data_IF_407607294560
#
_entry.id   IF_407607294560
#
_cell.length_a   1.000
_cell.length_b   1.000
_cell.length_c   1.000
_cell.angle_alpha   90.00
_cell.angle_beta   90.00
_cell.angle_gamma   90.00
#
_symmetry.space_group_name_H-M   'P 1'
#
loop_
_entity.id
_entity.type
_entity.pdbx_description
1 polymer ?
#
# COMPACT_ATOMS: atom_id res chain seq x y z
N UNK A 1 -19.98 4.54 9.39
CA UNK A 1 -18.54 4.51 10.50
C UNK A 1 -17.81 5.14 9.81
N UNK A 2 -17.24 5.01 8.30
CA UNK A 2 -16.36 6.36 7.63
C UNK A 2 -17.21 7.06 7.26
N UNK A 3 -16.63 8.36 7.06
CA UNK A 3 -16.91 9.28 6.02
C UNK A 3 -17.29 9.50 4.99
N UNK A 4 -18.05 9.43 4.13
CA UNK A 4 -18.26 10.06 2.51
C UNK A 4 -17.13 10.79 1.89
N UNK A 5 -16.70 10.41 0.90
CA UNK A 5 -15.90 11.72 0.29
C UNK A 5 -16.37 13.27 -0.14
N UNK A 6 -15.86 14.05 0.87
CA UNK A 6 -16.70 15.52 0.93
C UNK A 6 -16.99 15.83 -1.00
N UNK A 7 -16.11 15.94 -1.70
CA UNK A 7 -16.64 16.16 -3.16
C UNK A 7 -16.97 14.53 -4.32
N UNK A 8 -17.84 14.12 -3.57
CA UNK A 8 -18.33 13.05 -4.05
C UNK A 8 -18.35 13.09 -5.69
N UNK A 9 -18.58 13.66 -6.19
CA UNK A 9 -19.24 14.25 -7.94
C UNK A 9 -17.23 13.68 -8.38
N UNK A 10 -16.14 13.52 -7.76
CA UNK A 10 -15.00 13.10 -8.22
C UNK A 10 -14.67 11.97 -7.79
N UNK A 11 -15.75 11.10 -7.09
CA UNK A 11 -15.38 9.80 -7.03
C UNK A 11 -14.95 8.96 -8.20
N UNK A 12 -13.92 7.92 -7.75
CA UNK A 12 -13.18 7.24 -8.83
C UNK A 12 -14.07 6.18 -8.99
N UNK A 13 -14.34 5.25 -9.62
CA UNK A 13 -15.34 3.89 -9.73
C UNK A 13 -14.24 2.80 -9.49
N UNK A 14 -14.56 1.92 -9.16
CA UNK A 14 -14.07 0.70 -8.55
C UNK A 14 -12.51 0.19 -9.51
N UNK A 15 -13.07 -0.08 -11.15
CA UNK A 15 -11.95 -0.07 -11.77
C UNK A 15 -10.92 0.43 -12.28
N UNK A 16 -11.15 2.09 -11.76
CA UNK A 16 -10.28 2.78 -11.48
C UNK A 16 -9.12 3.29 -10.21
N UNK A 17 -9.58 2.51 -9.37
CA UNK A 17 -9.01 2.39 -8.02
C UNK A 17 -8.52 1.01 -7.97
N UNK A 18 -9.12 -0.06 -8.78
CA UNK A 18 -8.04 -1.42 -8.30
C UNK A 18 -6.88 -1.01 -9.48
N UNK A 19 -7.09 -0.08 -10.42
CA UNK A 19 -6.04 0.26 -11.61
C UNK A 19 -4.92 1.01 -11.03
N UNK A 20 -5.66 1.95 -9.64
CA UNK A 20 -4.09 2.49 -9.26
C UNK A 20 -3.58 2.34 -8.15
N UNK A 21 -4.42 0.91 -7.67
CA UNK A 21 -3.67 0.06 -6.71
C UNK A 21 -2.83 -0.75 -7.28
N UNK A 22 -2.64 -1.26 -8.58
CA UNK A 22 -2.01 -2.03 -9.46
C UNK A 22 -1.12 -0.97 -9.38
N UNK A 23 -1.03 -0.08 -10.51
CA UNK A 23 0.07 0.71 -10.74
C UNK A 23 1.45 1.23 -10.16
N UNK A 24 0.64 2.25 -8.87
CA UNK A 24 1.56 2.38 -7.83
C UNK A 24 2.62 1.75 -7.29
N UNK A 25 4.09 2.11 -7.64
CA UNK A 25 4.83 1.51 -6.70
C UNK A 25 4.98 1.61 -5.25
N UNK A 26 4.32 2.46 -4.92
CA UNK A 26 4.04 2.23 -3.74
C UNK A 26 3.64 3.03 -2.85
N UNK A 27 3.23 2.91 -1.68
CA UNK A 27 2.14 3.61 -0.86
C UNK A 27 2.66 4.42 0.41
N UNK A 28 1.82 4.89 1.19
CA UNK A 28 1.73 4.96 2.96
C UNK A 28 1.13 4.65 3.37
N UNK A 29 1.75 4.08 4.56
CA UNK A 29 0.92 3.05 5.78
C UNK A 29 0.81 4.24 6.81
N UNK A 30 -0.27 4.16 7.00
CA UNK A 30 -0.38 4.90 8.58
C UNK A 30 -1.39 4.22 9.55
N UNK A 31 -0.31 4.17 11.04
CA UNK A 31 -0.57 3.37 12.30
C UNK A 31 -0.61 4.33 13.45
N UNK A 32 -1.16 3.86 14.17
CA UNK A 32 -1.17 4.77 15.46
C UNK A 32 0.29 4.17 15.62
N UNK A 33 0.42 5.59 16.14
CA UNK A 33 2.40 5.65 16.71
C UNK A 33 2.47 5.42 18.41
N UNK A 34 3.36 6.11 19.11
CA UNK A 34 3.10 6.44 20.21
C UNK A 34 2.68 7.96 20.71
N UNK A 35 2.55 7.17 22.15
CA UNK A 35 1.38 8.69 22.42
C UNK A 35 0.01 9.87 21.81
N UNK A 36 -0.23 8.67 20.87
CA UNK A 36 -1.28 9.33 20.23
C UNK A 36 -1.03 9.50 19.12
N UNK A 37 0.28 9.83 18.48
CA UNK A 37 0.80 10.32 17.06
C UNK A 37 0.46 9.26 16.42
N UNK A 38 0.09 9.31 14.90
CA UNK A 38 -0.20 8.41 14.00
C UNK A 38 1.11 9.20 13.25
N UNK A 39 1.47 7.39 12.94
CA UNK A 39 2.87 7.72 12.10
C UNK A 39 2.80 6.72 11.03
N UNK A 40 3.34 7.18 9.80
CA UNK A 40 3.43 7.28 8.13
C UNK A 40 4.80 6.60 7.91
N UNK A 41 4.69 5.66 7.14
CA UNK A 41 5.72 5.06 6.37
C UNK A 41 5.69 5.01 4.77
N UNK A 42 6.46 5.28 3.64
CA UNK A 42 6.19 4.87 2.99
C UNK A 42 6.86 3.56 2.52
N UNK A 43 5.92 2.96 1.61
CA UNK A 43 5.91 1.14 1.96
C UNK A 43 5.98 0.73 0.91
N UNK A 44 6.44 -0.57 0.73
CA UNK A 44 6.62 -0.93 -0.92
C UNK A 44 5.20 -2.35 -0.83
N UNK A 45 4.60 -2.64 -1.29
CA UNK A 45 3.02 -2.98 -1.15
C UNK A 45 2.65 -4.22 -2.30
N UNK A 46 1.82 -5.05 -2.49
CA UNK A 46 1.39 -6.30 -3.37
C UNK A 46 -0.13 -5.89 -2.45
N UNK A 47 -0.96 -5.52 -4.10
CA UNK A 47 -2.53 -5.69 -4.35
C UNK A 47 -3.25 -6.83 -4.76
N UNK A 48 -3.59 -7.69 -3.86
CA UNK A 48 -4.30 -8.77 -4.30
C UNK A 48 -5.63 -8.47 -4.33
N UNK A 49 -6.45 -8.00 -5.72
CA UNK A 49 -7.42 -8.18 -6.11
C UNK A 49 -8.49 -8.67 -5.64
N UNK A 50 -8.30 -10.23 -6.26
CA UNK A 50 -9.01 -11.65 -6.38
C UNK A 50 -9.31 -11.67 -4.85
N UNK A 51 -8.42 -11.56 -3.75
CA UNK A 51 -8.83 -11.75 -1.91
C UNK A 51 -9.16 -10.47 -1.30
N UNK A 52 -9.42 -9.17 -2.51
CA UNK A 52 -9.16 -7.69 -0.93
C UNK A 52 -8.08 -7.59 -0.32
N UNK A 53 -6.96 -7.93 -0.96
CA UNK A 53 -5.96 -7.53 0.03
C UNK A 53 -4.51 -6.72 -0.27
N UNK A 54 -4.27 -6.68 0.53
CA UNK A 54 -3.44 -5.55 0.58
C UNK A 54 -1.78 -6.10 1.50
N UNK A 55 -0.64 -6.44 0.52
CA UNK A 55 0.44 -7.17 1.62
C UNK A 55 1.23 -6.10 1.19
N UNK A 56 2.39 -6.05 2.09
CA UNK A 56 3.60 -5.41 2.81
C UNK A 56 4.55 -6.36 2.96
N UNK A 57 5.85 -5.87 2.88
CA UNK A 57 7.01 -6.79 2.93
C UNK A 57 7.68 -5.66 3.83
N UNK A 58 8.47 -6.26 4.95
CA UNK A 58 9.13 -5.43 6.14
C UNK A 58 9.67 -6.13 7.10
N UNK A 59 10.79 -5.83 8.12
CA UNK A 59 11.42 -6.85 9.18
C UNK A 59 10.02 -7.59 10.03
N UNK A 60 10.45 -8.09 10.60
CA UNK A 60 9.56 -8.61 11.78
C UNK A 60 9.56 -8.37 12.77
N UNK A 61 10.34 -6.95 13.47
CA UNK A 61 10.52 -6.77 14.41
C UNK A 61 10.54 -4.76 14.31
N UNK A 62 10.63 -4.32 15.25
CA UNK A 62 10.95 -2.69 14.85
C UNK A 62 9.85 -1.63 15.23
N UNK A 63 9.92 -0.63 15.44
CA UNK A 63 8.39 -0.11 15.66
C UNK A 63 7.38 0.16 15.19
N UNK A 64 7.31 -0.26 13.44
CA UNK A 64 6.29 -0.66 13.02
C UNK A 64 5.50 -1.59 13.64
N UNK A 65 6.20 -2.40 13.80
CA UNK A 65 5.51 -4.01 14.18
C UNK A 65 4.91 -3.72 15.84
N UNK A 66 6.07 -3.19 16.66
CA UNK A 66 5.23 -2.58 17.68
C UNK A 66 3.98 -1.77 17.82
N UNK A 67 3.79 -0.77 16.75
CA UNK A 67 3.00 -0.12 16.65
C UNK A 67 1.17 -0.98 15.94
N UNK A 68 1.58 -2.01 15.26
CA UNK A 68 0.34 -2.79 14.59
C UNK A 68 0.17 -4.11 16.02
N UNK A 69 0.94 -4.29 16.52
CA UNK A 69 0.50 -5.08 17.69
C UNK A 69 0.21 -4.60 18.75
N UNK A 70 0.15 -3.41 19.30
CA UNK A 70 -0.62 -2.44 20.07
C UNK A 70 -2.05 -2.42 19.39
N UNK A 71 -2.61 -1.67 18.18
CA UNK A 71 -3.37 -1.07 17.45
C UNK A 71 -3.71 -1.33 16.28
N UNK A 72 -4.22 -2.30 15.56
CA UNK A 72 -4.17 -3.50 14.49
C UNK A 72 -4.84 -2.27 13.17
N UNK A 73 -5.46 -1.49 13.47
CA UNK A 73 -6.32 -0.11 12.50
C UNK A 73 -5.37 0.34 11.91
N UNK A 74 -5.38 0.13 10.75
CA UNK A 74 -4.26 1.05 9.50
C UNK A 74 -4.84 1.92 8.58
N UNK A 75 -4.60 2.85 8.04
CA UNK A 75 -4.95 3.33 6.72
C UNK A 75 -3.92 3.44 6.19
N UNK A 76 -4.04 2.79 4.17
CA UNK A 76 -2.86 3.07 3.23
C UNK A 76 -4.11 4.16 2.45
N UNK A 77 -2.63 5.04 1.91
CA UNK A 77 -3.10 5.74 1.02
C UNK A 77 -1.98 5.25 -0.54
N UNK A 78 -2.91 5.39 -2.07
CA UNK A 78 -1.61 5.73 -2.77
C UNK A 78 -2.19 6.93 -3.60
N UNK A 79 -1.28 7.64 -4.99
CA UNK A 79 -1.72 8.40 -5.40
C UNK A 79 -0.73 8.84 -6.67
N UNK A 80 -1.75 9.06 -7.58
CA UNK A 80 -1.21 9.10 -8.61
C UNK A 80 -1.63 9.46 -10.16
N UNK A 81 -1.55 9.17 -11.20
CA UNK A 81 -2.17 10.02 -12.80
C UNK A 81 -2.25 11.10 -12.37
N UNK A 82 -1.53 12.18 -12.16
CA UNK A 82 -1.28 13.32 -12.38
C UNK A 82 -1.21 13.42 -13.58
N UNK A 83 -2.14 14.30 -13.66
CA UNK A 83 -2.24 15.76 -15.20
C UNK A 83 -1.44 16.39 -14.89
N UNK A 84 0.37 16.47 -15.93
CA UNK A 84 0.72 17.41 -15.94
C UNK A 84 0.55 18.60 -16.40
N UNK A 85 -0.52 18.87 -17.23
CA UNK A 85 -0.59 19.48 -18.42
C UNK A 85 0.08 20.70 -17.70
N UNK A 86 0.54 21.99 -18.57
CA UNK A 86 1.56 22.71 -18.15
C UNK A 86 0.13 24.08 -17.90
N UNK A 87 -0.54 23.78 -18.81
CA UNK A 87 -1.60 25.01 -18.63
C UNK A 87 -3.28 25.16 -17.42
N UNK A 88 -3.02 23.74 -17.17
CA UNK A 88 -3.39 23.43 -15.69
C UNK A 88 -3.51 24.34 -14.47
N UNK A 89 -4.27 24.83 -13.87
CA UNK A 89 -4.14 25.71 -12.43
C UNK A 89 -4.91 24.95 -11.77
N UNK A 90 -5.01 23.57 -11.96
CA UNK A 90 -5.81 22.67 -10.66
C UNK A 90 -5.17 21.63 -11.28
N UNK A 91 -3.87 20.76 -11.08
CA UNK A 91 -3.19 19.65 -11.04
C UNK A 91 -4.33 17.99 -10.61
N UNK A 92 -4.53 17.88 -12.14
CA UNK A 92 -5.30 16.50 -11.45
C UNK A 92 -4.62 15.26 -10.64
N UNK A 93 -5.32 14.78 -9.79
CA UNK A 93 -4.29 13.71 -9.22
C UNK A 93 -6.12 12.68 -8.96
N UNK A 94 -5.28 11.00 -9.27
CA UNK A 94 -5.88 10.25 -8.08
C UNK A 94 -6.04 10.09 -6.97
N UNK A 95 -6.40 9.63 -6.01
CA UNK A 95 -5.94 8.81 -5.21
C UNK A 95 -6.87 8.11 -4.23
N UNK A 96 -6.43 7.03 -3.71
CA UNK A 96 -7.14 5.81 -2.80
C UNK A 96 -7.02 5.77 -1.22
N UNK A 97 -7.67 5.82 -0.44
CA UNK A 97 -7.13 5.88 0.87
C UNK A 97 -8.34 4.39 1.27
N UNK A 98 -7.30 3.66 1.63
CA UNK A 98 -7.77 2.26 2.27
C UNK A 98 -7.65 2.17 3.83
N UNK A 99 -8.72 1.93 4.56
CA UNK A 99 -9.05 1.77 5.85
C UNK A 99 -9.15 -0.08 6.20
N UNK A 100 -8.26 -0.14 6.92
CA UNK A 100 -8.19 -1.94 7.11
C UNK A 100 -7.73 -2.03 8.80
N UNK A 101 -7.52 -3.31 8.88
CA UNK A 101 -6.28 -4.02 9.60
C UNK A 101 -5.28 -4.32 9.20
N UNK A 102 -4.18 -4.72 9.82
CA UNK A 102 -2.55 -5.52 9.39
C UNK A 102 -1.95 -5.90 10.42
N UNK A 103 -2.33 -6.78 9.83
CA UNK A 103 -0.99 -8.03 10.69
C UNK A 103 -0.02 -8.45 10.29
N UNK A 104 0.60 -9.39 11.20
CA UNK A 104 1.77 -10.28 10.68
C UNK A 104 1.62 -11.30 10.06
N UNK A 105 1.91 -11.90 8.87
CA UNK A 105 1.33 -13.46 8.88
C UNK A 105 3.09 -13.62 8.34
N UNK A 106 2.75 -15.14 8.27
CA UNK A 106 4.04 -15.95 8.08
C UNK A 106 4.41 -15.69 6.49
N UNK A 107 5.79 -16.10 6.44
CA UNK A 107 6.55 -15.77 5.42
C UNK A 107 6.16 -17.10 4.24
N UNK A 108 5.36 -16.73 3.27
CA UNK A 108 5.15 -17.42 1.86
C UNK A 108 5.50 -17.47 0.78
N UNK A 109 6.41 -17.68 0.66
CA UNK A 109 7.51 -18.19 -0.85
C UNK A 109 6.65 -17.59 -1.98
N UNK A 110 5.45 -18.22 -2.47
CA UNK A 110 4.22 -17.63 -3.53
C UNK A 110 4.44 -16.40 -3.16
N UNK A 111 3.44 -15.65 -1.64
CA UNK A 111 3.44 -14.35 -1.63
C UNK A 111 4.83 -13.67 -2.05
N UNK A 112 5.79 -13.87 -1.30
CA UNK A 112 7.06 -13.12 -1.66
C UNK A 112 6.97 -12.97 -3.40
N UNK A 113 7.31 -14.09 -3.75
CA UNK A 113 7.30 -14.06 -5.00
C UNK A 113 6.57 -13.49 -6.13
N UNK A 114 5.51 -13.25 -5.97
CA UNK A 114 3.96 -12.44 -6.50
C UNK A 114 4.81 -10.81 -6.16
N UNK A 115 4.97 -10.78 -4.86
CA UNK A 115 5.04 -9.28 -4.37
C UNK A 115 6.45 -8.66 -5.63
N UNK A 116 7.15 -9.44 -5.44
CA UNK A 116 9.19 -9.58 -6.02
C UNK A 116 8.71 -9.14 -7.53
N UNK A 117 7.79 -10.07 -8.04
CA UNK A 117 7.54 -9.29 -9.17
C UNK A 117 7.07 -8.31 -10.19
N UNK A 118 6.46 -7.54 -9.05
CA UNK A 118 6.14 -6.41 -9.05
C UNK A 118 7.50 -5.66 -9.32
N UNK A 119 8.32 -5.41 -8.69
CA UNK A 119 9.47 -4.73 -8.72
C UNK A 119 10.25 -4.95 -9.47
N UNK A 120 10.72 -6.19 -9.72
CA UNK A 120 11.23 -7.02 -10.39
C UNK A 120 10.90 -8.03 -11.50
N UNK A 121 10.79 -7.57 -12.96
CA UNK A 121 9.34 -8.19 -13.41
C UNK A 121 10.44 -9.65 -14.40
N UNK A 122 11.93 -9.64 -14.38
CA UNK A 122 12.26 -11.05 -14.26
C UNK A 122 12.35 -11.96 -13.32
N UNK A 123 11.94 -13.33 -13.42
CA UNK A 123 11.62 -14.46 -12.22
C UNK A 123 13.31 -14.70 -11.44
N UNK A 124 14.41 -14.21 -12.32
CA UNK A 124 15.34 -14.32 -11.81
C UNK A 124 16.09 -13.22 -10.62
N UNK A 125 15.36 -11.98 -10.90
CA UNK A 125 15.38 -11.04 -9.73
C UNK A 125 14.47 -10.86 -9.09
N UNK A 126 13.36 -11.62 -9.54
CA UNK A 126 12.47 -11.79 -7.81
C UNK A 126 13.17 -13.04 -6.71
N UNK A 127 13.75 -13.56 -7.72
CA UNK A 127 13.87 -15.11 -6.71
C UNK A 127 15.57 -14.31 -5.66
N UNK A 128 16.05 -13.61 -6.61
CA UNK A 128 17.37 -13.10 -5.51
C UNK A 128 16.10 -12.00 -4.59
N UNK A 129 15.64 -11.61 -4.69
CA UNK A 129 14.51 -10.56 -4.04
C UNK A 129 14.15 -11.43 -2.44
N UNK A 130 13.58 -12.55 -2.75
CA UNK A 130 12.94 -13.43 -1.86
C UNK A 130 14.02 -14.21 -1.17
N UNK A 131 15.58 -14.16 -1.49
CA UNK A 131 16.61 -14.92 -0.94
C UNK A 131 17.35 -13.88 0.09
N UNK A 132 17.34 -12.35 -0.43
CA UNK A 132 17.54 -11.36 0.45
C UNK A 132 16.61 -10.93 1.76
N UNK A 133 15.31 -11.10 1.56
CA UNK A 133 14.58 -10.85 2.53
C UNK A 133 14.06 -11.99 3.35
N UNK A 134 14.21 -13.29 2.71
CA UNK A 134 14.33 -14.57 4.03
C UNK A 134 15.42 -14.33 5.16
N UNK A 135 16.49 -13.75 4.86
CA UNK A 135 17.68 -13.60 6.06
C UNK A 135 17.05 -12.58 7.02
#
# INVERSE_FOLDING_TARGET
MFRKIRKIKNEIDKDAVDNLLHSCRRGVLSMNGDDGYPYSIPINYYYDEANQKIYFHGAKSGYKVDCLNRDDKVCFTVFGNENNEELSWAPYVQSVVVFGRCHLIDTDNEILKTFAMKYYPSSDLADMEIKEGSK
#
